data_IF_321299341741
#
_entry.id   IF_321299341741
#
_cell.length_a   1.000
_cell.length_b   1.000
_cell.length_c   1.000
_cell.angle_alpha   90.00
_cell.angle_beta   90.00
_cell.angle_gamma   90.00
#
_symmetry.space_group_name_H-M   'P 1'
#
loop_
_entity.id
_entity.type
_entity.pdbx_description
1 polymer ?
#
# COMPACT_ATOMS: atom_id res chain seq x y z
N UNK A 1 -2.62 -17.31 0.59
CA UNK A 1 -2.92 -15.78 0.79
C UNK A 1 -2.16 -15.08 2.20
N UNK A 2 -2.24 -15.86 2.73
CA UNK A 2 -1.46 -15.70 4.68
C UNK A 2 0.05 -15.52 4.43
N UNK A 3 0.77 -15.92 3.48
CA UNK A 3 2.18 -16.08 3.78
C UNK A 3 2.32 -14.18 2.68
N UNK A 4 1.68 -14.27 1.46
CA UNK A 4 1.51 -12.71 1.02
C UNK A 4 1.20 -11.58 1.71
N UNK A 5 0.54 -11.48 3.07
CA UNK A 5 0.06 -11.02 3.22
C UNK A 5 1.33 -10.75 5.03
N UNK A 6 1.62 -11.64 4.84
CA UNK A 6 3.38 -11.54 5.62
C UNK A 6 4.56 -10.47 4.95
N UNK A 7 4.52 -11.16 3.84
CA UNK A 7 5.74 -10.24 3.43
C UNK A 7 5.00 -8.55 2.99
N UNK A 8 4.18 -8.39 2.56
CA UNK A 8 3.66 -7.21 2.36
C UNK A 8 3.46 -6.27 3.69
N UNK A 9 3.19 -6.92 5.07
CA UNK A 9 3.26 -5.94 6.14
C UNK A 9 4.72 -5.86 6.36
N UNK A 10 6.05 -6.88 6.31
CA UNK A 10 6.63 -6.60 6.60
C UNK A 10 7.61 -5.42 5.97
N UNK A 11 7.34 -6.00 4.50
CA UNK A 11 7.93 -4.52 3.37
C UNK A 11 7.15 -3.36 3.93
N UNK A 12 6.06 -3.28 4.17
CA UNK A 12 5.31 -2.39 5.09
C UNK A 12 6.32 -1.57 6.39
N UNK A 13 6.22 -2.27 6.89
CA UNK A 13 7.21 -1.92 8.01
C UNK A 13 9.13 -1.42 8.06
N UNK A 14 9.19 -2.33 7.38
CA UNK A 14 10.78 -1.74 6.45
C UNK A 14 10.78 -0.86 5.87
N UNK A 15 10.01 -0.31 5.09
CA UNK A 15 10.06 0.92 4.46
C UNK A 15 9.72 1.89 5.05
N UNK A 16 8.74 1.91 6.18
CA UNK A 16 8.36 3.57 6.94
C UNK A 16 9.54 3.19 7.61
N UNK A 17 10.18 2.52 8.22
CA UNK A 17 11.55 2.10 9.17
C UNK A 17 12.23 3.23 9.13
N UNK A 18 12.66 2.37 7.39
CA UNK A 18 13.98 3.24 6.72
C UNK A 18 13.82 4.81 6.48
N UNK A 19 12.45 5.08 6.17
CA UNK A 19 11.26 6.56 6.08
C UNK A 19 12.28 7.50 7.18
N UNK A 20 11.49 6.74 8.41
CA UNK A 20 11.76 7.52 9.36
C UNK A 20 13.76 7.83 9.64
N UNK A 21 13.97 6.60 9.47
CA UNK A 21 16.07 7.03 9.82
C UNK A 21 16.48 8.01 9.29
N UNK A 22 16.06 7.56 7.33
CA UNK A 22 16.30 8.82 6.55
C UNK A 22 16.10 10.06 7.01
N UNK A 23 14.47 10.27 7.34
CA UNK A 23 14.16 11.61 7.82
C UNK A 23 14.36 12.21 8.96
N UNK A 24 15.01 11.32 10.16
CA UNK A 24 15.30 11.57 11.25
C UNK A 24 17.11 12.33 11.41
N UNK A 25 18.20 11.52 10.56
CA UNK A 25 19.23 11.92 10.06
C UNK A 25 19.61 13.18 8.83
N UNK A 26 18.82 12.68 7.86
CA UNK A 26 18.53 13.25 6.66
C UNK A 26 18.63 14.77 6.47
N UNK A 27 17.18 15.38 7.40
CA UNK A 27 16.62 16.29 6.41
C UNK A 27 17.24 17.73 6.94
N UNK A 28 18.12 17.88 7.83
CA UNK A 28 19.04 19.03 8.67
C UNK A 28 20.28 19.24 7.64
N UNK A 29 20.59 18.31 6.90
CA UNK A 29 21.85 18.21 6.10
C UNK A 29 21.90 18.73 5.03
N UNK A 30 22.27 20.30 5.37
CA UNK A 30 21.78 21.40 4.42
C UNK A 30 23.00 21.65 4.26
N UNK A 31 24.33 21.80 4.65
CA UNK A 31 25.86 22.06 4.38
C UNK A 31 25.90 22.08 2.99
N UNK A 32 25.42 21.06 2.62
CA UNK A 32 26.12 20.28 1.04
C UNK A 32 24.71 20.12 -0.05
N UNK A 33 24.83 21.00 -1.21
CA UNK A 33 23.51 20.85 -2.21
C UNK A 33 23.57 19.44 -2.28
N UNK A 34 24.73 18.44 -2.67
CA UNK A 34 24.31 17.21 -3.50
C UNK A 34 23.74 16.21 -2.30
N UNK A 35 24.41 16.44 -1.10
CA UNK A 35 23.96 15.33 0.15
C UNK A 35 22.52 15.97 0.29
N UNK A 36 22.24 17.16 0.17
CA UNK A 36 20.61 17.71 0.11
C UNK A 36 19.76 17.03 -0.28
N UNK A 37 20.18 17.29 -1.75
CA UNK A 37 19.23 16.68 -3.02
C UNK A 37 19.47 15.28 -3.01
N UNK A 38 20.54 14.50 -2.58
CA UNK A 38 20.22 12.56 -2.53
C UNK A 38 19.07 12.61 -1.31
N UNK A 39 19.44 13.31 -0.36
CA UNK A 39 18.87 13.40 0.74
C UNK A 39 17.20 13.89 0.39
N UNK A 40 16.79 14.27 0.08
CA UNK A 40 15.18 14.91 -0.69
C UNK A 40 14.87 13.69 -1.20
N UNK A 41 16.12 13.11 -2.56
CA UNK A 41 15.34 12.29 -3.21
C UNK A 41 14.97 11.07 -2.76
N UNK A 42 15.74 10.33 -1.78
CA UNK A 42 15.81 8.87 -0.87
C UNK A 42 14.25 9.47 -0.53
N UNK A 43 14.10 10.14 0.75
CA UNK A 43 13.03 10.74 1.55
C UNK A 43 11.59 10.57 0.35
N UNK A 44 11.63 10.83 -0.86
CA UNK A 44 10.31 10.86 -2.12
C UNK A 44 10.28 9.36 -2.35
N UNK A 45 11.35 8.53 -2.40
CA UNK A 45 11.79 7.45 -2.70
C UNK A 45 10.98 6.55 -1.62
N UNK A 46 11.61 6.73 -0.26
CA UNK A 46 10.90 5.70 0.79
C UNK A 46 9.22 6.48 1.33
N UNK A 47 8.89 7.05 0.71
CA UNK A 47 7.46 7.98 0.83
C UNK A 47 6.62 6.90 -0.12
N UNK A 48 7.07 7.21 -1.46
CA UNK A 48 6.44 6.58 -2.23
C UNK A 48 6.17 4.54 -2.03
N UNK A 49 7.21 4.37 -1.34
CA UNK A 49 7.34 3.17 -1.41
C UNK A 49 6.59 2.39 -0.43
N UNK A 50 6.77 3.63 0.85
CA UNK A 50 5.81 2.89 1.83
C UNK A 50 3.99 3.08 1.12
N UNK A 51 3.69 3.77 0.76
CA UNK A 51 2.19 4.22 0.31
C UNK A 51 2.07 2.73 -0.60
N UNK A 52 2.99 2.85 -1.58
CA UNK A 52 2.74 1.41 -2.39
C UNK A 52 2.15 0.12 -1.84
N UNK A 53 3.78 0.04 -0.45
CA UNK A 53 3.35 -1.33 0.22
C UNK A 53 2.05 -1.35 1.35
N UNK A 54 1.90 -0.26 1.52
CA UNK A 54 0.35 -0.01 2.24
C UNK A 54 -0.46 -0.19 1.39
N UNK A 55 -1.25 0.31 0.20
CA UNK A 55 -1.46 0.07 -0.43
C UNK A 55 -1.98 -1.44 -0.87
N UNK A 56 -0.90 -2.33 -1.07
CA UNK A 56 -0.82 -3.41 -1.05
C UNK A 56 -1.04 -4.54 -0.09
N UNK A 57 -0.56 -3.83 1.01
CA UNK A 57 -1.32 -4.82 2.41
C UNK A 57 -2.23 -4.66 2.17
N UNK A 58 -3.11 -3.50 2.04
CA UNK A 58 -4.61 -3.07 2.15
C UNK A 58 -5.46 -3.84 1.47
N UNK A 59 -5.14 -4.13 -0.15
CA UNK A 59 -5.77 -4.78 -1.19
C UNK A 59 -5.45 -5.91 -0.94
N UNK A 60 -4.47 -6.70 -0.41
CA UNK A 60 -4.40 -7.94 0.14
C UNK A 60 -5.78 -8.46 1.58
N UNK A 61 -5.79 -7.79 2.41
CA UNK A 61 -6.62 -7.27 3.38
C UNK A 61 -7.57 -7.54 3.30
N UNK A 62 -8.54 -6.90 1.91
CA UNK A 62 -9.75 -6.27 1.81
C UNK A 62 -9.93 -7.45 0.30
N UNK A 63 -9.08 -7.94 -0.12
CA UNK A 63 -9.53 -9.19 -0.66
C UNK A 63 -9.98 -10.58 0.54
N UNK A 64 -9.34 -10.76 1.39
CA UNK A 64 -9.39 -11.59 2.36
C UNK A 64 -10.10 -11.54 2.99
N UNK A 65 -11.02 -10.45 3.19
CA UNK A 65 -12.25 -10.05 3.75
C UNK A 65 -13.11 -10.40 2.76
N UNK A 66 -13.36 -10.54 1.55
CA UNK A 66 -14.11 -10.54 0.55
C UNK A 66 -14.56 -12.15 0.59
N UNK A 67 -13.22 -12.96 -0.11
CA UNK A 67 -13.12 -14.03 0.07
C UNK A 67 -13.41 -15.11 1.22
N UNK A 68 -13.82 -14.36 2.29
CA UNK A 68 -13.96 -15.05 3.65
C UNK A 68 -15.61 -15.00 3.73
N UNK A 69 -16.30 -14.15 2.85
CA UNK A 69 -18.13 -13.74 2.72
C UNK A 69 -18.63 -14.82 1.21
N UNK A 70 -17.57 -15.38 0.78
CA UNK A 70 -18.52 -15.62 -0.32
C UNK A 70 -18.41 -17.31 0.18
N UNK A 71 -17.93 -18.14 1.01
CA UNK A 71 -17.89 -19.72 1.88
C UNK A 71 -19.68 -19.83 1.90
N UNK A 72 -20.70 -18.93 1.76
CA UNK A 72 -22.13 -19.09 2.33
C UNK A 72 -22.91 -18.89 1.22
N UNK A 73 -23.32 -18.92 -0.39
CA UNK A 73 -23.41 -19.62 -1.39
C UNK A 73 -22.47 -19.94 -2.67
N UNK A 74 -22.91 -21.22 -2.67
CA UNK A 74 -22.27 -21.99 -3.74
C UNK A 74 -23.37 -21.73 -5.11
N UNK A 75 -22.75 -21.23 -5.69
CA UNK A 75 -23.29 -20.87 -7.72
C UNK A 75 -22.02 -20.86 -8.33
N UNK A 76 -21.11 -21.78 -8.74
CA UNK A 76 -20.08 -21.76 -9.50
C UNK A 76 -21.16 -21.00 -11.24
N UNK A 77 -20.10 -20.66 -11.96
CA UNK A 77 -19.73 -21.33 -13.23
C UNK A 77 -18.65 -21.40 -13.32
N UNK A 78 -18.30 -22.81 -13.80
CA UNK A 78 -17.21 -23.10 -13.98
C UNK A 78 -16.89 -22.61 -15.47
N UNK A 79 -15.59 -21.63 -15.77
CA UNK A 79 -14.95 -21.25 -17.18
C UNK A 79 -13.88 -20.78 -16.47
N UNK A 80 -12.73 -21.39 -16.73
CA UNK A 80 -11.39 -21.02 -16.33
C UNK A 80 -10.80 -20.06 -16.96
N UNK A 81 -10.62 -18.93 -15.66
CA UNK A 81 -9.88 -17.54 -15.79
C UNK A 81 -9.19 -17.60 -14.51
N UNK A 82 -8.47 -18.00 -14.17
CA UNK A 82 -7.50 -17.89 -13.06
C UNK A 82 -7.72 -16.22 -12.58
N UNK A 83 -8.44 -15.81 -12.00
CA UNK A 83 -8.77 -14.62 -11.45
C UNK A 83 -7.59 -14.16 -10.45
N UNK A 84 -6.55 -14.19 -11.04
CA UNK A 84 -5.37 -13.43 -10.28
C UNK A 84 -5.82 -11.29 -10.52
N UNK A 85 -6.57 -11.55 -9.82
CA UNK A 85 -6.73 -9.68 -9.77
C UNK A 85 -5.75 -9.23 -9.53
N UNK A 86 -5.25 -8.85 -10.57
CA UNK A 86 -3.98 -8.15 -10.39
C UNK A 86 -3.85 -7.11 -11.66
N UNK A 87 -5.05 -6.26 -12.14
CA UNK A 87 -4.90 -4.93 -13.38
C UNK A 87 -5.68 -4.32 -12.78
N UNK A 88 -5.20 -2.72 -12.53
CA UNK A 88 -5.59 -1.31 -12.91
C UNK A 88 -4.55 -0.34 -12.85
N UNK A 89 -3.74 -0.67 -14.02
CA UNK A 89 -3.62 0.62 -14.50
C UNK A 89 -2.47 1.22 -13.94
N UNK A 90 -1.30 1.80 -14.92
CA UNK A 90 -1.11 2.30 -16.11
C UNK A 90 0.60 1.65 -16.46
N UNK A 91 0.61 1.11 -17.62
CA UNK A 91 1.72 1.18 -18.28
C UNK A 91 2.76 -0.16 -18.64
N UNK A 92 2.28 -0.73 -19.93
CA UNK A 92 3.07 -1.63 -20.47
C UNK A 92 4.36 -2.58 -20.20
N UNK A 93 4.13 -3.67 -20.79
CA UNK A 93 5.03 -4.88 -21.40
C UNK A 93 5.44 -5.79 -20.20
N UNK A 94 4.47 -7.17 -20.59
CA UNK A 94 5.36 -8.40 -21.03
C UNK A 94 5.59 -9.47 -19.41
N UNK A 95 5.39 -10.20 -19.81
CA UNK A 95 5.77 -11.51 -19.47
C UNK A 95 6.06 -12.32 -18.11
N UNK A 96 5.30 -13.40 -17.71
CA UNK A 96 5.75 -14.53 -17.70
C UNK A 96 5.97 -14.47 -15.45
N UNK A 97 5.22 -15.53 -14.97
CA UNK A 97 5.85 -16.52 -13.86
C UNK A 97 6.70 -15.49 -12.66
N UNK A 98 5.50 -14.99 -11.66
CA UNK A 98 5.08 -15.96 -10.72
C UNK A 98 4.61 -14.44 -9.77
N UNK A 99 3.22 -14.98 -9.32
CA UNK A 99 2.45 -13.92 -8.81
C UNK A 99 2.84 -12.97 -7.15
N UNK A 100 4.15 -13.46 -6.39
CA UNK A 100 5.12 -12.89 -5.68
C UNK A 100 6.09 -11.89 -6.20
N UNK A 101 6.61 -12.30 -7.41
CA UNK A 101 7.58 -11.40 -7.92
C UNK A 101 7.08 -9.94 -8.28
N UNK A 102 5.83 -9.88 -9.20
CA UNK A 102 5.22 -8.62 -9.58
C UNK A 102 4.71 -8.24 -8.32
N UNK A 103 4.44 -8.40 -7.15
CA UNK A 103 5.03 -7.85 -6.01
C UNK A 103 5.51 -7.11 -5.52
N UNK A 104 6.68 -7.32 -5.44
CA UNK A 104 7.55 -6.88 -5.50
C UNK A 104 8.24 -5.65 -6.39
N UNK A 105 7.90 -5.86 -7.59
CA UNK A 105 8.09 -4.89 -8.55
C UNK A 105 7.13 -3.64 -8.62
N UNK A 106 6.10 -3.77 -8.01
CA UNK A 106 5.43 -2.98 -7.22
C UNK A 106 5.38 -2.18 -6.42
N UNK A 107 5.73 -2.66 -5.42
CA UNK A 107 6.26 -1.82 -4.13
C UNK A 107 7.44 -1.26 -4.47
N UNK A 108 8.13 -1.66 -4.79
CA UNK A 108 9.68 -1.27 -4.89
C UNK A 108 10.21 -0.58 -6.31
N UNK A 109 10.02 -0.95 -7.43
CA UNK A 109 10.60 -1.01 -8.89
C UNK A 109 9.40 0.48 -9.22
N UNK A 110 8.17 0.32 -9.13
CA UNK A 110 7.66 1.52 -9.46
C UNK A 110 7.42 2.97 -8.81
N UNK A 111 8.03 2.88 -7.53
CA UNK A 111 8.68 4.05 -6.59
C UNK A 111 10.07 4.26 -7.63
N UNK A 112 10.95 3.52 -7.29
CA UNK A 112 12.15 3.93 -8.69
C UNK A 112 11.83 4.24 -9.50
N UNK A 113 10.86 4.20 -10.26
CA UNK A 113 10.74 4.51 -11.80
C UNK A 113 10.01 5.81 -11.60
N UNK A 114 9.13 6.16 -10.76
CA UNK A 114 8.26 7.53 -10.62
C UNK A 114 9.12 8.55 -10.37
N UNK A 115 10.01 8.65 -8.98
CA UNK A 115 11.13 9.10 -8.47
C UNK A 115 12.06 9.11 -9.52
N UNK A 116 12.43 8.12 -9.92
CA UNK A 116 13.86 8.49 -10.86
C UNK A 116 13.47 9.49 -12.13
N UNK A 117 12.21 9.63 -12.84
CA UNK A 117 11.97 10.17 -13.64
C UNK A 117 11.87 11.79 -12.94
N UNK A 118 11.07 11.84 -11.91
CA UNK A 118 11.34 13.11 -11.28
C UNK A 118 12.68 13.62 -10.74
N UNK A 119 13.68 13.22 -10.53
CA UNK A 119 14.86 13.40 -10.15
C UNK A 119 15.36 13.94 -11.70
N UNK A 120 15.16 13.30 -12.31
CA UNK A 120 16.18 13.68 -14.14
C UNK A 120 15.20 14.53 -14.65
N UNK A 121 13.82 15.16 -14.55
CA UNK A 121 13.59 16.29 -15.31
C UNK A 121 14.01 17.37 -14.42
N UNK A 122 14.00 17.28 -12.90
CA UNK A 122 14.59 18.57 -12.30
C UNK A 122 15.48 18.23 -11.10
N UNK A 123 16.00 18.26 -10.87
CA UNK A 123 17.03 17.58 -9.88
C UNK A 123 17.26 18.68 -8.77
N UNK A 124 17.71 20.34 -9.44
CA UNK A 124 17.26 21.49 -8.65
C UNK A 124 16.28 21.51 -7.23
N UNK A 125 15.10 20.73 -7.90
CA UNK A 125 13.72 20.79 -7.21
C UNK A 125 13.56 19.89 -6.01
N UNK A 126 14.83 19.31 -6.04
CA UNK A 126 15.29 18.42 -4.31
C UNK A 126 15.68 19.02 -3.17
N UNK A 127 16.01 20.39 -3.70
CA UNK A 127 16.90 20.95 -2.39
C UNK A 127 16.22 22.54 -2.36
N UNK A 128 15.89 22.58 -0.44
CA UNK A 128 15.23 23.58 -0.20
C UNK A 128 16.41 24.44 1.18
N UNK A 129 16.15 25.74 1.14
CA UNK A 129 17.48 26.57 2.15
C UNK A 129 17.57 25.94 3.36
N UNK A 130 16.25 25.26 4.00
CA UNK A 130 15.97 25.05 5.32
C UNK A 130 15.91 23.63 5.71
N UNK A 131 15.38 22.94 4.66
CA UNK A 131 15.55 21.36 5.24
C UNK A 131 16.09 20.73 3.92
N UNK A 132 16.21 19.62 3.77
CA UNK A 132 16.50 18.28 2.72
C UNK A 132 14.89 17.49 2.09
N UNK A 133 14.44 18.50 1.18
CA UNK A 133 13.16 17.62 0.77
C UNK A 133 12.53 18.68 -0.62
N UNK A 134 11.51 17.75 -1.27
CA UNK A 134 11.48 18.19 -2.28
C UNK A 134 10.37 19.42 -2.12
N UNK A 135 10.74 20.62 -3.05
CA UNK A 135 10.04 22.03 -3.20
C UNK A 135 8.84 21.92 -3.78
N UNK A 136 7.16 22.25 -3.19
CA UNK A 136 6.12 22.19 -3.57
C UNK A 136 6.15 23.53 -4.24
N UNK A 137 6.60 23.10 -6.02
CA UNK A 137 6.62 23.97 -6.75
C UNK A 137 5.37 23.80 -7.54
N UNK A 138 4.41 24.62 -8.07
CA UNK A 138 2.95 24.37 -9.17
C UNK A 138 3.33 23.42 -10.19
N UNK A 139 4.85 23.25 -11.01
CA UNK A 139 5.32 21.91 -11.57
C UNK A 139 5.27 20.63 -10.91
N UNK A 140 4.86 20.48 -10.10
CA UNK A 140 5.16 19.29 -9.40
C UNK A 140 3.97 18.35 -8.60
N UNK A 141 2.81 19.02 -9.09
CA UNK A 141 0.95 19.12 -8.70
C UNK A 141 0.92 17.34 -9.59
N UNK A 142 1.96 17.34 -10.51
CA UNK A 142 1.21 15.84 -11.33
C UNK A 142 2.10 14.78 -10.46
N UNK A 143 2.77 14.61 -9.77
CA UNK A 143 3.06 14.17 -8.51
C UNK A 143 2.92 13.70 -7.66
N UNK A 144 2.17 14.97 -7.02
CA UNK A 144 1.92 15.48 -6.13
C UNK A 144 -0.07 14.54 -5.87
N UNK A 145 -0.45 14.57 -7.03
CA UNK A 145 -1.94 14.23 -7.01
C UNK A 145 -2.13 12.70 -7.72
N UNK A 146 -0.90 11.85 -8.14
CA UNK A 146 -1.33 10.40 -7.96
C UNK A 146 -0.98 9.30 -6.13
N UNK A 147 0.44 11.11 -5.22
CA UNK A 147 0.36 10.17 -3.80
C UNK A 147 -0.85 10.87 -3.28
N UNK A 148 -1.41 11.53 -3.34
CA UNK A 148 -2.36 11.99 -2.26
C UNK A 148 -3.72 11.05 -3.17
N UNK A 149 -4.27 10.66 -4.24
CA UNK A 149 -5.31 9.76 -4.34
C UNK A 149 -4.90 8.29 -4.08
N UNK A 150 -3.96 8.22 -4.05
CA UNK A 150 -3.22 6.63 -3.16
C UNK A 150 -3.59 6.90 -1.50
N UNK A 151 -2.85 8.01 -1.29
CA UNK A 151 -3.78 7.92 -0.21
C UNK A 151 -4.93 8.12 0.61
N UNK A 152 -5.91 8.88 0.07
CA UNK A 152 -6.77 8.40 0.01
C UNK A 152 -7.72 7.39 -0.07
N UNK A 153 -7.39 6.09 -1.14
CA UNK A 153 -7.63 4.93 -1.35
C UNK A 153 -7.45 4.12 -0.35
N UNK A 154 -5.85 4.68 0.21
CA UNK A 154 -5.60 3.83 1.73
C UNK A 154 -6.69 3.85 2.66
N UNK A 155 -6.70 5.37 2.72
CA UNK A 155 -7.37 5.88 3.97
C UNK A 155 -9.34 4.86 3.88
N UNK A 156 -9.70 5.61 2.57
CA UNK A 156 -11.01 4.98 2.27
C UNK A 156 -11.26 3.52 2.73
N UNK A 157 -10.57 2.54 2.20
CA UNK A 157 -10.24 0.81 1.99
C UNK A 157 -10.12 0.55 3.31
N UNK A 158 -9.46 1.26 4.15
CA UNK A 158 -8.98 1.13 5.39
C UNK A 158 -9.86 0.96 6.99
N UNK A 159 -10.77 2.59 6.57
CA UNK A 159 -11.77 2.47 6.96
C UNK A 159 -13.28 1.51 6.79
N UNK A 160 -13.17 1.17 5.62
CA UNK A 160 -14.20 0.30 5.09
C UNK A 160 -13.84 -1.47 5.84
N UNK A 161 -12.75 -1.95 5.42
CA UNK A 161 -12.54 -2.73 6.12
C UNK A 161 -11.92 -2.61 7.85
N UNK A 162 -12.16 -1.99 8.07
CA UNK A 162 -12.14 -2.12 9.64
C UNK A 162 -13.77 -1.87 10.39
N UNK A 163 -14.78 -1.30 9.57
CA UNK A 163 -15.91 -1.65 9.39
C UNK A 163 -16.72 -2.76 9.62
N UNK A 164 -16.38 -3.28 8.30
CA UNK A 164 -16.79 -4.70 7.88
C UNK A 164 -16.18 -5.53 8.77
N UNK A 165 -15.01 -5.58 9.54
CA UNK A 165 -14.66 -6.43 10.38
C UNK A 165 -15.04 -6.47 11.89
N UNK A 166 -15.87 -4.92 12.21
CA UNK A 166 -16.40 -4.64 13.45
C UNK A 166 -18.13 -4.85 13.12
N UNK A 167 -18.23 -4.99 12.11
CA UNK A 167 -19.91 -5.53 12.07
C UNK A 167 -19.97 -6.98 11.85
N UNK A 168 -18.70 -7.66 11.34
CA UNK A 168 -18.88 -9.12 11.58
C UNK A 168 -18.39 -9.44 13.01
N UNK A 169 -18.02 -8.87 14.14
CA UNK A 169 -17.71 -9.07 14.94
C UNK A 169 -18.92 -9.55 16.14
N UNK A 170 -19.62 -8.30 15.48
CA UNK A 170 -21.00 -8.06 16.35
C UNK A 170 -22.12 -9.17 16.15
N UNK A 171 -21.97 -9.72 14.74
CA UNK A 171 -22.93 -10.33 14.29
C UNK A 171 -22.51 -11.48 15.13
N UNK A 172 -20.92 -12.58 14.73
CA UNK A 172 -20.74 -13.25 15.14
C UNK A 172 -20.91 -13.69 16.87
N UNK A 173 -21.05 -12.32 17.48
CA UNK A 173 -21.16 -12.36 19.19
C UNK A 173 -22.73 -13.16 19.75
N UNK A 174 -23.40 -12.36 18.65
CA UNK A 174 -24.66 -12.69 18.77
C UNK A 174 -25.45 -14.13 18.04
N UNK A 175 -25.08 -14.69 17.54
CA UNK A 175 -24.80 -16.31 17.06
C UNK A 175 -24.16 -17.16 18.08
N UNK A 176 -23.09 -16.24 18.86
CA UNK A 176 -23.00 -17.49 19.48
C UNK A 176 -23.87 -17.13 21.20
N UNK A 177 -24.34 -16.06 21.49
CA UNK A 177 -25.16 -16.09 22.40
C UNK A 177 -26.45 -17.07 21.76
N UNK A 178 -27.05 -17.02 20.50
CA UNK A 178 -27.97 -17.74 20.45
C UNK A 178 -27.70 -19.12 20.67
N UNK A 179 -26.91 -19.60 20.18
CA UNK A 179 -26.64 -20.98 19.81
C UNK A 179 -26.43 -21.62 21.26
N UNK A 180 -26.03 -20.79 22.40
CA UNK A 180 -26.00 -21.25 23.95
C UNK A 180 -27.12 -20.88 24.46
N UNK A 181 -28.43 -20.09 24.36
CA UNK A 181 -29.26 -20.39 24.62
C UNK A 181 -30.27 -21.41 23.94
N UNK A 182 -30.02 -21.87 22.74
CA UNK A 182 -30.84 -23.08 22.28
C UNK A 182 -30.71 -24.29 22.79
N UNK A 183 -29.21 -24.88 23.33
CA UNK A 183 -28.43 -25.60 24.15
C UNK A 183 -29.56 -26.26 25.79
N UNK A 184 -29.59 -24.45 26.11
CA UNK A 184 -30.09 -24.74 27.65
C UNK A 184 -31.73 -25.18 27.66
N UNK A 185 -32.03 -24.95 26.40
CA UNK A 185 -33.65 -25.37 26.50
C UNK A 185 -34.07 -26.81 26.06
N UNK A 186 -33.34 -27.41 25.63
CA UNK A 186 -33.23 -28.87 25.11
C UNK A 186 -32.61 -29.77 26.51
N UNK A 187 -33.11 -29.59 27.66
CA UNK A 187 -32.19 -30.20 28.99
C UNK A 187 -33.03 -29.81 29.78
#
# INVERSE_FOLDING_TARGET
>A
MADKMKHALANSWLSFSMLSIVFSIGIYQTEDVRICQCVGLLLHYLTLTSLFWMAITINVMRRCANCKAEDGDVVAPTTSISSDCSQSGAGAVGVSSQPLTGLYLVGWGVSVLLVGLSGAVNPPGYVMPTYCSIAPRPAFTPVLLPATTIQLFILTTALLVVRTAAVKKDSNAQLSEGTQATDLELL
#
